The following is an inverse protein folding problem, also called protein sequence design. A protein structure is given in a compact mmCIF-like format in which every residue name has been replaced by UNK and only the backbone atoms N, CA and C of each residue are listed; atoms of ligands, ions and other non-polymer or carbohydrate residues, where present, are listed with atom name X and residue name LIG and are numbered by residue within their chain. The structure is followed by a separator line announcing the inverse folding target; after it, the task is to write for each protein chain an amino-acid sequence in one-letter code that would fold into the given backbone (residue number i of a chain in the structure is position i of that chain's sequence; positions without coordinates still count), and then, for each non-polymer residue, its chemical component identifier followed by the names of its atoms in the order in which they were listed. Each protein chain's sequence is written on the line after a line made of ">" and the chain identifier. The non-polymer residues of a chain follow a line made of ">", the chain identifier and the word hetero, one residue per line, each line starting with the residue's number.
data_IF_974935825687
#
_entry.id   IF_974935825687
#
_cell.length_a   1.000
_cell.length_b   1.000
_cell.length_c   1.000
_cell.angle_alpha   90.00
_cell.angle_beta   90.00
_cell.angle_gamma   90.00
#
_symmetry.space_group_name_H-M   'P 1'
#
loop_
_entity.id
_entity.type
_entity.pdbx_description
1 polymer ?
#
# COMPACT_ATOMS: atom_id res chain seq x y z
N UNK A 1 -11.08 -16.28 6.16
CA UNK A 1 -10.25 -15.63 4.79
C UNK A 1 -11.21 -14.59 4.15
N UNK A 2 -10.67 -13.70 4.04
CA UNK A 2 -11.54 -12.36 3.16
C UNK A 2 -9.88 -11.85 2.31
N UNK A 3 -10.51 -11.58 1.20
CA UNK A 3 -9.86 -11.19 -0.16
C UNK A 3 -10.33 -9.28 -0.44
N UNK A 4 -9.40 -8.65 -0.71
CA UNK A 4 -9.81 -7.10 -1.26
C UNK A 4 -8.64 -7.08 -2.23
N UNK A 5 -9.77 -6.43 -3.36
CA UNK A 5 -8.95 -5.97 -4.60
C UNK A 5 -9.56 -4.84 -4.92
N UNK A 6 -8.69 -3.56 -5.04
CA UNK A 6 -8.66 -2.43 -5.43
C UNK A 6 -7.88 -2.30 -6.87
N UNK A 7 -7.27 -0.90 -6.74
CA UNK A 7 -7.18 -0.43 -7.98
C UNK A 7 -5.65 -0.92 -7.59
N UNK A 8 -4.70 -0.46 -6.56
CA UNK A 8 -3.17 -0.57 -6.94
C UNK A 8 -3.08 -1.33 -5.32
N UNK A 9 -3.94 -2.67 -4.51
CA UNK A 9 -3.87 -2.58 -3.61
C UNK A 9 -4.86 -4.14 -3.43
N UNK A 10 -3.93 -5.14 -3.58
CA UNK A 10 -4.90 -6.81 -2.98
C UNK A 10 -4.36 -7.13 -1.80
N UNK A 11 -5.44 -7.89 -1.02
CA UNK A 11 -4.82 -8.16 0.34
C UNK A 11 -5.44 -9.52 0.84
N UNK A 12 -5.03 -10.49 1.68
CA UNK A 12 -5.56 -11.84 2.05
C UNK A 12 -5.44 -12.07 3.20
N UNK A 13 -6.48 -12.16 4.38
CA UNK A 13 -6.50 -12.44 5.38
C UNK A 13 -6.39 -14.08 6.02
N UNK A 14 -6.30 -14.36 7.21
CA UNK A 14 -6.04 -15.83 7.50
C UNK A 14 -4.75 -16.15 8.02
N UNK A 15 -4.73 -17.26 7.81
CA UNK A 15 -3.13 -17.71 8.52
C UNK A 15 -1.98 -17.16 7.96
N UNK A 16 -2.13 -16.90 6.35
CA UNK A 16 -0.77 -16.52 5.53
C UNK A 16 -1.34 -15.41 5.04
N UNK A 17 -1.54 -13.86 5.78
CA UNK A 17 -1.53 -13.18 5.50
C UNK A 17 -0.55 -12.52 4.16
N UNK A 18 -1.40 -11.61 3.69
CA UNK A 18 -0.18 -10.78 2.50
C UNK A 18 -1.05 -9.78 1.56
N UNK A 19 -0.52 -8.62 1.75
CA UNK A 19 -0.70 -6.97 1.13
C UNK A 19 0.31 -7.45 0.03
N UNK A 20 -0.17 -6.69 -0.77
CA UNK A 20 0.76 -6.57 -1.98
C UNK A 20 0.48 -4.95 -2.62
N UNK A 21 1.32 -3.99 -3.10
CA UNK A 21 0.78 -3.10 -3.52
C UNK A 21 1.45 -3.21 -4.81
N UNK A 22 1.13 -2.39 -5.73
CA UNK A 22 1.78 -1.99 -7.39
C UNK A 22 1.87 -0.64 -7.41
N UNK A 23 2.17 -0.76 -8.46
CA UNK A 23 3.33 1.11 -8.70
C UNK A 23 2.44 1.50 -9.38
N UNK A 24 1.23 0.62 -10.32
CA UNK A 24 0.34 1.31 -11.95
C UNK A 24 -1.04 0.95 -10.87
N UNK A 25 -2.18 1.53 -11.71
CA UNK A 25 -3.83 1.00 -11.39
C UNK A 25 -4.21 -0.12 -12.22
N UNK A 26 -4.87 -0.87 -11.89
CA UNK A 26 -5.27 -2.09 -12.59
C UNK A 26 -4.14 -3.18 -11.85
N UNK A 27 -3.94 -2.91 -10.71
CA UNK A 27 -2.86 -4.03 -10.09
C UNK A 27 -1.78 -4.59 -11.57
N UNK A 28 -1.00 -3.52 -11.69
CA UNK A 28 0.25 -3.48 -12.49
C UNK A 28 1.13 -2.95 -12.51
N UNK A 29 2.32 -3.37 -13.11
CA UNK A 29 3.76 -2.45 -13.07
C UNK A 29 4.29 -3.67 -12.17
N UNK A 30 5.07 -2.99 -11.15
CA UNK A 30 5.82 -3.70 -9.90
C UNK A 30 5.45 -3.67 -8.94
N UNK A 31 5.62 -4.68 -7.85
CA UNK A 31 5.02 -4.30 -6.69
C UNK A 31 5.74 -4.96 -5.48
N UNK A 32 5.68 -4.98 -4.52
CA UNK A 32 6.04 -4.93 -3.64
C UNK A 32 4.83 -5.81 -2.72
N UNK A 33 5.54 -6.54 -1.25
CA UNK A 33 3.93 -7.27 -0.82
C UNK A 33 5.19 -7.51 0.79
N UNK A 34 3.61 -7.40 1.91
CA UNK A 34 4.30 -6.70 3.21
C UNK A 34 3.61 -8.11 3.99
N UNK A 35 3.91 -9.21 4.76
CA UNK A 35 3.20 -10.07 5.65
C UNK A 35 2.63 -9.84 6.88
N UNK A 36 3.70 -8.87 7.03
CA UNK A 36 2.86 -8.28 8.54
C UNK A 36 2.15 -7.52 8.38
N UNK A 37 0.35 -8.06 8.84
CA UNK A 37 -0.38 -7.16 8.99
C UNK A 37 -0.05 -5.81 10.01
N UNK A 38 0.61 -5.66 10.87
CA UNK A 38 1.09 -4.98 12.15
C UNK A 38 1.76 -3.78 11.10
N UNK A 39 2.29 -3.71 10.44
CA UNK A 39 3.11 -2.63 9.72
C UNK A 39 2.42 -2.11 8.66
N UNK A 40 1.11 -2.15 8.19
CA UNK A 40 -0.14 -1.19 7.91
C UNK A 40 -0.23 -0.08 7.85
N UNK A 41 -0.31 0.23 9.38
CA UNK A 41 -0.23 1.70 9.80
C UNK A 41 0.82 2.41 10.07
N UNK A 42 2.32 1.36 10.11
CA UNK A 42 3.56 2.46 10.08
C UNK A 42 3.36 2.80 8.66
N UNK A 43 3.15 1.98 7.19
CA UNK A 43 3.01 2.85 6.40
C UNK A 43 2.25 3.60 5.82
N UNK A 44 1.15 3.72 6.49
CA UNK A 44 -0.06 4.70 5.86
C UNK A 44 0.85 5.97 6.47
N UNK A 45 1.41 5.65 7.85
CA UNK A 45 1.66 6.84 8.29
C UNK A 45 2.52 7.55 7.37
N UNK A 46 3.43 7.01 7.43
CA UNK A 46 4.59 7.19 6.17
C UNK A 46 4.48 7.72 5.10
N UNK A 47 3.76 6.85 4.35
CA UNK A 47 2.90 7.46 3.17
C UNK A 47 2.67 9.10 3.15
N UNK A 48 1.56 8.99 4.75
CA UNK A 48 1.04 10.32 4.63
C UNK A 48 2.15 11.77 4.35
N UNK A 49 3.07 11.09 5.40
CA UNK A 49 4.58 12.09 5.21
C UNK A 49 5.17 12.59 4.31
N UNK A 50 5.74 11.24 3.62
CA UNK A 50 5.64 11.96 1.96
C UNK A 50 4.84 12.42 0.87
N UNK A 51 3.71 12.37 1.39
CA UNK A 51 2.46 12.89 0.60
C UNK A 51 2.49 14.57 0.58
N UNK A 52 3.00 15.10 1.81
CA UNK A 52 2.85 16.66 2.16
C UNK A 52 4.32 16.52 1.64
N UNK A 53 5.39 16.46 1.57
CA UNK A 53 6.35 16.52 1.20
C UNK A 53 6.48 17.02 -0.28
N UNK A 54 5.64 16.34 -1.22
CA UNK A 54 4.82 16.16 -2.46
C UNK A 54 4.18 17.42 -2.94
N UNK A 55 3.31 17.45 -1.71
CA UNK A 55 2.30 18.89 -1.96
C UNK A 55 3.03 19.62 -1.58
N UNK A 56 4.25 20.16 -1.09
CA UNK A 56 5.20 21.65 -0.15
C UNK A 56 5.88 21.73 -1.40
N UNK A 57 6.19 20.93 -2.59
CA UNK A 57 7.39 20.75 -3.51
C UNK A 57 6.36 21.19 -4.62
N UNK A 58 5.07 20.67 -4.94
CA UNK A 58 4.03 21.82 -5.86
C UNK A 58 3.95 22.87 -5.71
N UNK A 59 4.02 23.31 -3.92
CA UNK A 59 3.54 24.50 -4.36
C UNK A 59 4.74 25.54 -3.99
N UNK A 60 5.83 25.02 -4.73
CA UNK A 60 6.76 26.65 -5.09
C UNK A 60 6.84 26.97 -6.23
#
# INVERSE_FOLDING_TARGET
>A
MEHFKGTMVQARTGTDPLITIWDKPNLSGMCASISDPKLIDTVIEELQKVKIMFDKSENL
#
